data_IF_072936361360
#
_entry.id   IF_072936361360
#
_cell.length_a   1.000
_cell.length_b   1.000
_cell.length_c   1.000
_cell.angle_alpha   90.00
_cell.angle_beta   90.00
_cell.angle_gamma   90.00
#
_symmetry.space_group_name_H-M   'P 1'
#
loop_
_entity.id
_entity.type
_entity.pdbx_description
1 polymer ?
#
# COMPACT_ATOMS: atom_id res chain seq x y z
N UNK A 1 10.51 -8.70 22.99
CA UNK A 1 9.76 -7.69 23.20
C UNK A 1 8.15 -7.53 22.36
N UNK A 2 6.83 -7.36 23.00
CA UNK A 2 5.60 -7.60 22.44
C UNK A 2 5.34 -6.60 21.67
N UNK A 3 4.73 -7.37 20.38
CA UNK A 3 4.93 -6.68 18.84
C UNK A 3 3.30 -5.58 18.90
N UNK A 4 2.86 -5.12 19.66
CA UNK A 4 1.31 -4.45 19.63
C UNK A 4 0.65 -4.76 18.83
N UNK A 5 0.47 -5.33 18.17
CA UNK A 5 -0.16 -5.86 16.81
C UNK A 5 -2.04 -6.55 17.15
N UNK A 6 -2.97 -6.07 16.74
CA UNK A 6 -4.01 -6.23 17.24
C UNK A 6 -4.60 -7.16 16.35
N UNK A 7 -5.59 -6.78 15.13
CA UNK A 7 -5.81 -7.69 14.21
C UNK A 7 -6.29 -6.94 12.58
N UNK A 8 -6.55 -7.86 12.15
CA UNK A 8 -6.41 -7.59 10.21
C UNK A 8 -7.27 -6.64 10.07
N UNK A 9 -6.74 -5.35 9.58
CA UNK A 9 -7.51 -4.09 9.45
C UNK A 9 -7.86 -4.82 7.82
N UNK A 10 -6.82 -4.56 6.66
CA UNK A 10 -7.62 -5.25 5.22
C UNK A 10 -6.56 -6.39 4.78
N UNK A 11 -7.30 -6.41 3.93
CA UNK A 11 -6.11 -7.40 2.70
C UNK A 11 -6.72 -7.02 1.76
N UNK A 12 -5.48 -7.17 0.59
CA UNK A 12 -5.14 -6.63 -0.44
C UNK A 12 -5.00 -7.94 -1.36
N UNK A 13 -6.30 -7.68 -2.82
CA UNK A 13 -6.05 -8.65 -3.55
C UNK A 13 -5.20 -8.29 -5.38
N UNK A 14 -4.23 -8.99 -5.68
CA UNK A 14 -3.61 -7.94 -6.91
C UNK A 14 -4.52 -9.17 -8.08
N UNK A 15 -4.76 -8.75 -8.84
CA UNK A 15 -5.64 -9.56 -9.79
C UNK A 15 -4.84 -9.50 -11.46
N UNK A 16 -4.55 -10.44 -12.52
CA UNK A 16 -4.12 -9.70 -13.56
C UNK A 16 -5.11 -8.53 -14.15
N UNK A 17 -4.53 -8.19 -15.80
CA UNK A 17 -5.16 -7.13 -16.53
C UNK A 17 -6.55 -7.11 -17.06
N UNK A 18 -7.72 -6.17 -16.33
CA UNK A 18 -8.47 -6.40 -16.90
C UNK A 18 -9.43 -7.02 -16.20
N UNK A 19 -9.05 -7.55 -14.92
CA UNK A 19 -9.69 -8.99 -13.90
C UNK A 19 -9.93 -8.34 -12.45
N UNK A 20 -9.89 -6.60 -12.29
CA UNK A 20 -10.38 -6.09 -11.13
C UNK A 20 -11.39 -5.70 -11.32
N UNK A 21 -12.47 -5.22 -12.28
CA UNK A 21 -13.89 -5.09 -11.82
C UNK A 21 -14.54 -6.97 -12.09
N UNK A 22 -14.32 -7.80 -12.72
CA UNK A 22 -14.90 -9.01 -12.24
C UNK A 22 -14.91 -9.45 -10.87
N UNK A 23 -13.80 -9.33 -10.43
CA UNK A 23 -13.50 -9.78 -8.81
C UNK A 23 -14.52 -8.84 -7.87
N UNK A 24 -13.97 -6.86 -8.41
CA UNK A 24 -14.99 -6.24 -7.44
C UNK A 24 -16.68 -6.82 -7.45
N UNK A 25 -17.10 -6.83 -8.71
CA UNK A 25 -18.45 -7.39 -9.11
C UNK A 25 -18.95 -8.85 -8.50
N UNK A 26 -17.74 -9.84 -8.23
CA UNK A 26 -18.35 -10.61 -7.43
C UNK A 26 -18.75 -10.88 -5.96
N UNK A 27 -17.48 -9.53 -5.48
CA UNK A 27 -18.04 -9.39 -3.94
C UNK A 27 -19.50 -9.28 -3.68
N UNK A 28 -20.00 -8.08 -4.97
CA UNK A 28 -20.77 -6.96 -4.54
C UNK A 28 -22.08 -7.95 -4.81
N UNK A 29 -21.96 -9.08 -6.04
CA UNK A 29 -23.07 -9.66 -6.40
C UNK A 29 -23.34 -10.88 -5.48
N UNK A 30 -22.52 -11.58 -5.16
CA UNK A 30 -22.45 -13.11 -3.96
C UNK A 30 -22.48 -12.73 -2.56
N UNK A 31 -21.63 -11.88 -2.08
CA UNK A 31 -21.70 -11.15 -0.38
C UNK A 31 -22.57 -10.19 -0.22
N UNK A 32 -22.82 -9.24 -1.30
CA UNK A 32 -23.69 -8.39 -0.74
C UNK A 32 -22.38 -7.25 -0.54
N UNK A 33 -21.40 -7.28 -0.86
CA UNK A 33 -20.75 -6.11 -0.76
C UNK A 33 -21.00 -4.64 -0.94
N UNK A 34 -20.25 -3.72 -1.00
CA UNK A 34 -20.53 -2.22 -1.54
C UNK A 34 -18.87 -2.08 -2.29
N UNK A 35 -18.90 -1.00 -3.30
CA UNK A 35 -17.88 0.00 -3.35
C UNK A 35 -17.47 0.88 -2.64
N UNK A 36 -16.70 0.91 -1.31
CA UNK A 36 -16.20 1.89 -0.58
C UNK A 36 -15.62 2.76 -1.12
N UNK A 37 -14.45 2.65 -1.96
CA UNK A 37 -13.76 3.58 -2.65
C UNK A 37 -13.00 2.61 -3.46
N UNK A 38 -12.67 3.96 -5.36
CA UNK A 38 -12.35 3.19 -6.06
C UNK A 38 -11.10 4.82 -6.45
N UNK A 39 -10.02 4.15 -7.20
CA UNK A 39 -8.73 4.88 -7.85
C UNK A 39 -8.64 4.51 -9.44
N UNK A 40 -8.37 5.47 -9.85
CA UNK A 40 -7.93 5.37 -11.44
C UNK A 40 -6.28 5.55 -11.79
N UNK A 41 -5.53 5.58 -12.60
CA UNK A 41 -4.26 5.39 -13.22
C UNK A 41 -3.76 6.92 -13.07
N UNK A 42 -4.87 7.99 -13.37
CA UNK A 42 -4.73 9.30 -13.60
C UNK A 42 -4.83 9.88 -11.69
N UNK A 43 -5.10 9.17 -11.04
CA UNK A 43 -4.73 9.41 -9.95
C UNK A 43 -3.92 8.70 -8.92
N UNK A 44 -2.94 7.49 -9.50
CA UNK A 44 -2.54 6.33 -8.88
C UNK A 44 -1.38 6.28 -10.11
N UNK A 45 -0.47 7.22 -9.81
CA UNK A 45 0.80 6.99 -10.64
C UNK A 45 2.40 7.40 -10.38
N UNK A 46 3.13 7.03 -10.82
CA UNK A 46 4.65 7.20 -10.74
C UNK A 46 4.87 7.98 -11.82
N UNK A 47 5.86 9.00 -11.66
CA UNK A 47 6.78 9.07 -13.23
C UNK A 47 6.84 8.01 -14.40
N UNK A 48 6.85 6.47 -13.80
CA UNK A 48 7.00 5.41 -14.25
C UNK A 48 5.97 4.38 -14.47
N UNK A 49 5.31 4.21 -13.39
CA UNK A 49 4.25 3.32 -13.74
C UNK A 49 2.78 3.54 -12.62
N UNK A 50 1.71 3.18 -12.95
CA UNK A 50 0.60 3.05 -12.43
C UNK A 50 0.06 1.69 -11.83
N UNK A 51 -1.28 2.16 -11.38
CA UNK A 51 -2.26 0.98 -11.26
C UNK A 51 -3.92 1.49 -10.83
N UNK A 52 -4.87 0.70 -10.89
CA UNK A 52 -6.05 0.88 -10.71
C UNK A 52 -6.39 0.19 -9.24
N UNK A 53 -7.48 0.52 -8.69
CA UNK A 53 -7.81 -0.15 -7.54
C UNK A 53 -10.08 0.09 -6.94
N UNK A 54 -10.03 -0.72 -6.60
CA UNK A 54 -11.32 -0.67 -6.53
C UNK A 54 -11.63 -1.39 -4.75
N UNK A 55 -11.57 -1.10 -3.52
CA UNK A 55 -11.94 -1.27 -2.31
C UNK A 55 -13.25 -1.92 -2.28
N UNK A 56 -13.51 -3.05 -2.22
CA UNK A 56 -15.37 -3.94 -1.65
C UNK A 56 -14.98 -3.78 -0.15
N UNK A 57 -16.43 -3.81 0.47
CA UNK A 57 -16.47 -4.02 1.54
C UNK A 57 -17.52 -4.06 2.22
N UNK A 58 -18.02 -5.00 3.49
CA UNK A 58 -19.82 -5.20 3.78
C UNK A 58 -20.48 -4.22 4.56
N UNK A 59 -21.78 -4.47 4.55
CA UNK A 59 -22.35 -3.35 4.86
C UNK A 59 -21.99 -2.41 6.04
N UNK A 60 -21.59 -3.16 7.20
CA UNK A 60 -21.23 -2.47 8.44
C UNK A 60 -19.37 -2.12 7.81
N UNK A 61 -18.92 -2.04 7.32
CA UNK A 61 -17.68 -1.44 6.69
C UNK A 61 -16.29 -2.37 7.65
N UNK A 62 -16.67 -3.52 8.60
CA UNK A 62 -15.76 -3.76 9.50
C UNK A 62 -14.50 -4.66 8.38
N UNK A 63 -14.63 -5.33 6.82
CA UNK A 63 -14.25 -5.77 6.31
C UNK A 63 -13.78 -5.43 4.58
N UNK A 64 -12.42 -4.77 5.01
CA UNK A 64 -12.34 -4.18 3.70
C UNK A 64 -11.10 -4.80 2.69
N UNK A 65 -11.54 -4.83 1.37
CA UNK A 65 -10.86 -5.61 0.03
C UNK A 65 -10.67 -4.69 -0.73
N UNK A 66 -9.22 -4.13 -0.51
CA UNK A 66 -8.84 -3.59 -2.16
C UNK A 66 -8.27 -4.68 -2.93
N UNK A 67 -8.91 -4.72 -4.44
CA UNK A 67 -8.40 -4.96 -5.21
C UNK A 67 -7.76 -4.29 -6.34
N UNK A 68 -6.52 -4.51 -6.76
CA UNK A 68 -6.05 -3.85 -7.59
C UNK A 68 -5.75 -5.23 -9.14
N UNK A 69 -5.28 -4.19 -10.27
CA UNK A 69 -4.98 -3.98 -11.70
C UNK A 69 -4.21 -3.44 -11.67
N UNK A 70 -2.94 -3.98 -12.80
CA UNK A 70 -2.10 -3.42 -13.28
C UNK A 70 -2.73 -2.03 -14.25
N UNK A 71 -1.79 -1.07 -14.60
CA UNK A 71 -2.62 0.10 -15.55
C UNK A 71 -1.31 0.34 -16.47
N UNK A 72 -1.68 1.06 -17.22
CA UNK A 72 -0.36 1.38 -18.34
C UNK A 72 0.30 2.62 -17.86
N UNK A 73 1.73 2.40 -17.92
CA UNK A 73 2.53 3.35 -17.70
C UNK A 73 3.74 2.90 -18.13
N UNK A 74 4.92 3.93 -18.09
CA UNK A 74 6.15 4.10 -18.89
C UNK A 74 7.10 2.30 -18.64
N UNK A 75 6.69 2.14 -17.26
CA UNK A 75 7.53 0.40 -16.49
C UNK A 75 6.63 -0.03 -16.34
N UNK A 76 7.03 -1.40 -16.08
CA UNK A 76 5.75 -2.10 -15.52
C UNK A 76 5.36 -2.07 -13.58
N UNK A 77 4.49 -2.19 -13.74
CA UNK A 77 3.80 -2.34 -12.74
C UNK A 77 3.70 -3.34 -11.53
N UNK A 78 4.10 -2.95 -10.40
CA UNK A 78 4.37 -4.29 -9.23
C UNK A 78 3.30 -5.22 -9.27
N UNK A 79 2.01 -4.50 -9.58
CA UNK A 79 1.02 -5.40 -9.56
C UNK A 79 1.22 -6.82 -11.09
N UNK A 80 1.43 -6.78 -11.89
CA UNK A 80 2.26 -6.90 -12.49
C UNK A 80 3.32 -7.81 -12.52
N UNK A 81 4.49 -7.23 -11.82
CA UNK A 81 5.48 -8.16 -11.03
C UNK A 81 4.67 -9.14 -9.69
N UNK A 82 4.01 -8.43 -8.97
CA UNK A 82 2.80 -9.71 -8.40
C UNK A 82 2.63 -10.99 -9.62
N UNK A 83 2.35 -10.66 -10.62
CA UNK A 83 1.01 -11.71 -10.70
C UNK A 83 1.99 -12.44 -12.06
N UNK A 84 3.11 -11.86 -12.53
CA UNK A 84 3.95 -12.76 -12.99
C UNK A 84 5.13 -13.87 -12.11
N UNK A 85 5.18 -13.41 -10.70
CA UNK A 85 5.81 -14.53 -9.48
C UNK A 85 4.98 -14.94 -8.61
N UNK A 86 3.92 -14.84 -8.81
CA UNK A 86 2.49 -15.55 -8.15
C UNK A 86 2.41 -16.67 -8.79
N UNK A 87 1.94 -16.32 -10.53
CA UNK A 87 1.25 -17.07 -11.29
C UNK A 87 -0.15 -16.50 -11.48
N UNK A 88 -0.46 -15.76 -11.30
CA UNK A 88 -2.02 -15.49 -11.25
C UNK A 88 -2.64 -14.52 -10.07
N UNK A 89 -4.06 -14.28 -10.10
CA UNK A 89 -4.64 -13.70 -8.93
C UNK A 89 -4.41 -14.25 -7.71
N UNK A 90 -4.25 -13.15 -6.61
CA UNK A 90 -3.52 -13.61 -5.02
C UNK A 90 -3.81 -12.24 -4.60
N UNK A 91 -3.52 -12.89 -3.00
CA UNK A 91 -3.06 -11.82 -1.62
C UNK A 91 -2.22 -11.35 -1.66
N UNK A 92 -1.81 -10.25 -1.95
CA UNK A 92 -0.44 -9.09 -1.88
C UNK A 92 -0.19 -8.77 -0.63
N UNK A 93 -1.05 -8.35 0.57
CA UNK A 93 -0.36 -8.24 1.72
C UNK A 93 -2.00 -7.80 2.56
N UNK A 94 -1.77 -8.17 3.85
CA UNK A 94 -2.36 -8.22 4.93
C UNK A 94 -1.82 -6.92 5.53
N UNK A 95 -2.66 -5.62 6.11
CA UNK A 95 -2.81 -4.89 6.95
C UNK A 95 -2.80 -5.34 8.30
N UNK A 96 -1.99 -5.12 9.31
CA UNK A 96 -2.54 -5.25 10.87
C UNK A 96 -2.56 -4.32 11.75
N UNK A 97 -3.52 -4.14 12.27
CA UNK A 97 -3.87 -2.54 13.05
C UNK A 97 -3.03 -2.87 14.23
N UNK A 98 -2.14 -1.64 14.81
CA UNK A 98 -1.88 -1.67 16.24
C UNK A 98 -2.31 0.14 16.67
N UNK A 99 -2.35 0.17 17.90
CA UNK A 99 -2.49 1.54 18.79
C UNK A 99 -1.23 2.01 18.99
N UNK A 100 -0.23 1.45 19.32
CA UNK A 100 0.85 2.10 19.10
C UNK A 100 1.99 1.67 18.37
N UNK A 101 2.25 2.42 17.02
CA UNK A 101 2.55 1.88 15.65
C UNK A 101 4.38 2.40 15.78
N UNK A 102 4.66 3.12 17.08
CA UNK A 102 6.18 3.79 17.01
C UNK A 102 7.23 2.46 17.86
N UNK A 103 6.02 1.30 18.79
CA UNK A 103 6.28 0.46 19.96
C UNK A 103 6.51 -0.42 19.01
N UNK A 104 5.23 -0.86 17.83
CA UNK A 104 5.40 -1.83 17.25
C UNK A 104 6.59 -2.31 16.22
N UNK A 105 6.92 -0.99 15.67
CA UNK A 105 7.98 -1.32 14.24
C UNK A 105 8.98 -1.24 15.03
N UNK A 106 9.49 -0.73 16.23
CA UNK A 106 10.41 -1.02 16.96
C UNK A 106 11.04 -2.14 17.34
N UNK A 107 10.10 -2.82 18.07
CA UNK A 107 9.80 -4.73 18.13
C UNK A 107 9.54 -5.14 17.50
N UNK A 108 9.39 -4.96 16.24
CA UNK A 108 9.46 -5.81 14.76
C UNK A 108 10.37 -5.80 14.36
N UNK A 109 11.55 -4.89 14.07
CA UNK A 109 12.72 -4.46 14.03
C UNK A 109 13.61 -5.32 14.72
N UNK A 110 13.68 -4.93 15.78
CA UNK A 110 14.38 -5.73 17.24
C UNK A 110 14.45 -6.97 17.28
N UNK A 111 13.02 -7.87 16.17
CA UNK A 111 13.02 -9.34 15.61
C UNK A 111 13.14 -9.65 14.69
N UNK A 112 14.37 -8.86 13.63
CA UNK A 112 14.76 -9.13 12.56
C UNK A 112 13.52 -8.46 11.47
N UNK A 113 12.55 -8.16 11.85
CA UNK A 113 11.53 -7.56 10.46
C UNK A 113 12.27 -6.62 9.99
N UNK A 114 12.27 -6.59 8.43
CA UNK A 114 12.61 -5.67 7.86
C UNK A 114 11.26 -4.91 6.71
N UNK A 115 11.87 -3.83 6.76
CA UNK A 115 10.55 -2.98 6.06
C UNK A 115 10.91 -2.40 4.87
N UNK A 116 10.24 -1.97 3.89
CA UNK A 116 10.37 -1.27 2.75
C UNK A 116 10.72 0.39 3.25
N UNK A 117 12.05 1.28 2.50
CA UNK A 117 12.61 2.62 2.73
C UNK A 117 11.64 3.17 1.98
N UNK A 118 11.94 4.48 2.46
CA UNK A 118 11.75 5.85 2.38
C UNK A 118 12.04 6.62 2.28
N UNK A 119 12.69 7.85 0.99
CA UNK A 119 13.64 8.80 1.00
C UNK A 119 13.08 9.99 1.99
N UNK A 120 14.60 10.21 2.59
CA UNK A 120 14.30 11.28 3.61
C UNK A 120 13.95 13.09 2.99
N UNK A 121 13.87 13.03 1.96
CA UNK A 121 12.66 14.38 1.31
C UNK A 121 11.25 13.92 1.27
N UNK A 122 11.14 13.03 1.47
CA UNK A 122 9.11 12.88 2.20
C UNK A 122 8.76 12.88 3.22
N UNK A 123 9.41 12.95 4.68
CA UNK A 123 9.91 13.65 5.73
C UNK A 123 9.89 15.17 5.87
N UNK A 124 10.73 16.00 5.21
CA UNK A 124 10.71 16.98 4.82
C UNK A 124 9.32 17.86 4.34
N UNK A 125 8.93 17.05 3.13
CA UNK A 125 7.63 17.62 2.51
C UNK A 125 6.48 17.42 3.32
N UNK A 126 6.75 16.20 3.89
CA UNK A 126 5.69 16.12 4.91
C UNK A 126 5.56 17.19 6.26
N UNK A 127 6.74 17.45 6.81
CA UNK A 127 6.56 18.43 7.62
C UNK A 127 6.11 20.02 7.27
N UNK A 128 6.80 20.18 5.82
CA UNK A 128 5.91 21.57 5.60
C UNK A 128 4.29 21.40 4.65
N UNK A 129 3.61 20.00 4.38
CA UNK A 129 2.26 20.27 4.39
C UNK A 129 1.25 19.99 5.54
N UNK A 130 1.97 19.44 6.94
CA UNK A 130 1.12 19.39 8.06
C UNK A 130 1.20 20.88 8.68
N UNK A 131 2.34 21.92 8.67
CA UNK A 131 2.11 23.77 8.81
C UNK A 131 0.96 23.98 8.33
N UNK A 132 -0.26 23.43 7.24
CA UNK A 132 -1.20 23.92 6.63
C UNK A 132 -2.04 22.75 7.27
N UNK A 133 -2.22 21.78 7.39
CA UNK A 133 -2.84 21.00 8.03
C UNK A 133 -3.86 21.26 8.96
N UNK A 134 -5.42 21.13 8.91
CA UNK A 134 -6.11 20.95 9.64
C UNK A 134 -6.02 19.88 11.13
N UNK A 135 -5.53 18.90 10.74
CA UNK A 135 -4.85 18.18 12.20
C UNK A 135 -3.56 18.32 12.61
N UNK A 136 -3.64 17.37 13.67
CA UNK A 136 -2.02 17.58 14.31
C UNK A 136 -1.85 16.26 14.56
N UNK A 137 -0.65 15.72 14.05
CA UNK A 137 0.08 14.39 14.02
C UNK A 137 0.63 14.50 15.38
N UNK A 138 -0.11 13.12 16.26
CA UNK A 138 0.39 12.99 17.84
C UNK A 138 2.00 12.57 18.18
N UNK A 139 2.50 11.42 17.26
CA UNK A 139 3.98 11.17 16.99
C UNK A 139 5.19 12.57 16.76
N UNK A 140 6.21 11.98 16.93
CA UNK A 140 7.04 12.93 16.89
C UNK A 140 7.17 12.39 15.07
N UNK A 141 7.40 13.40 14.61
CA UNK A 141 7.88 13.41 12.93
C UNK A 141 9.21 12.46 12.86
N UNK A 142 10.57 13.25 13.82
CA UNK A 142 11.56 12.50 13.98
C UNK A 142 11.62 11.22 14.05
N UNK A 143 10.58 10.47 14.94
CA UNK A 143 10.96 9.22 14.89
C UNK A 143 9.50 8.44 14.04
N UNK A 144 9.06 8.83 13.79
CA UNK A 144 8.19 8.26 12.13
C UNK A 144 9.24 8.35 11.15
N UNK A 145 10.45 8.93 11.01
CA UNK A 145 11.33 9.52 9.97
C UNK A 145 12.49 8.11 10.33
N UNK A 146 13.01 8.12 11.38
CA UNK A 146 13.88 6.92 11.96
C UNK A 146 13.33 5.75 11.37
N UNK A 147 11.69 5.16 11.63
CA UNK A 147 11.26 4.08 11.65
C UNK A 147 10.87 3.95 10.22
N UNK A 148 10.58 4.78 9.34
CA UNK A 148 10.17 4.75 8.03
C UNK A 148 8.76 5.01 8.10
N UNK A 149 8.04 5.37 8.76
CA UNK A 149 6.78 5.23 8.36
C UNK A 149 5.79 6.54 8.33
N UNK A 150 5.40 5.87 7.19
CA UNK A 150 4.26 6.90 6.37
C UNK A 150 3.19 7.37 7.07
N UNK A 151 2.45 8.85 6.52
CA UNK A 151 1.66 9.77 7.85
C UNK A 151 0.86 10.14 6.37
N UNK A 152 -0.76 9.08 5.90
CA UNK A 152 -1.76 10.50 5.33
C UNK A 152 -2.96 11.05 6.36
N UNK A 153 -3.74 11.99 5.83
CA UNK A 153 -4.23 12.83 6.48
C UNK A 153 -5.06 13.37 5.57
N UNK A 154 -6.48 13.40 6.19
CA UNK A 154 -7.46 14.45 5.81
C UNK A 154 -7.78 15.57 7.00
N UNK A 155 -9.24 16.04 6.87
CA UNK A 155 -9.25 17.33 7.72
C UNK A 155 -10.08 16.47 9.23
N UNK A 156 -10.46 15.65 9.16
CA UNK A 156 -10.76 14.53 10.26
C UNK A 156 -9.54 13.97 11.12
N UNK A 157 -8.44 13.48 10.63
CA UNK A 157 -8.16 12.04 10.70
C UNK A 157 -6.78 12.25 10.19
N UNK A 158 -5.61 11.17 10.51
CA UNK A 158 -4.48 10.63 9.66
C UNK A 158 -4.53 9.24 9.93
N UNK A 159 -3.66 8.82 9.34
CA UNK A 159 -3.30 7.13 9.37
C UNK A 159 -1.98 7.05 9.03
N UNK A 160 -1.03 6.63 9.93
CA UNK A 160 0.46 5.78 9.98
C UNK A 160 0.31 4.14 9.10
N UNK A 161 1.32 4.29 8.19
CA UNK A 161 1.30 2.95 7.50
C UNK A 161 3.14 2.37 7.31
N UNK A 162 3.02 1.45 7.21
CA UNK A 162 4.64 1.52 6.85
C UNK A 162 4.20 -0.55 6.37
N UNK A 163 5.34 -0.52 5.04
CA UNK A 163 5.11 -2.10 4.49
C UNK A 163 6.39 -2.77 4.90
N UNK A 164 6.43 -3.51 5.00
CA UNK A 164 7.41 -5.06 5.81
C UNK A 164 8.06 -5.03 3.96
N UNK A 165 9.18 -5.26 3.84
CA UNK A 165 9.57 -6.38 2.89
C UNK A 165 8.89 -7.92 2.36
N UNK A 166 8.86 -8.10 1.14
CA UNK A 166 8.12 -9.48 1.23
C UNK A 166 8.51 -10.63 1.81
N UNK A 167 7.62 -11.69 2.59
CA UNK A 167 7.94 -12.29 3.34
C UNK A 167 8.45 -13.75 2.95
N UNK A 168 8.66 -14.18 1.61
CA UNK A 168 9.45 -14.73 0.92
C UNK A 168 10.41 -13.88 -0.16
N UNK A 169 11.21 -14.84 -0.73
CA UNK A 169 11.94 -14.80 -2.00
C UNK A 169 11.45 -13.92 -3.10
N UNK A 170 10.18 -14.67 -3.35
CA UNK A 170 9.22 -14.02 -4.51
C UNK A 170 8.59 -12.44 -3.88
N UNK A 171 8.52 -11.68 -4.70
CA UNK A 171 8.18 -10.36 -4.75
C UNK A 171 6.74 -10.24 -4.69
N UNK A 172 5.98 -11.05 -3.98
CA UNK A 172 4.98 -11.37 -3.60
C UNK A 172 4.23 -10.93 -2.65
N UNK A 173 3.70 -11.83 -1.42
CA UNK A 173 3.04 -11.18 -0.37
C UNK A 173 4.23 -10.60 0.53
N UNK A 174 3.32 -9.18 1.56
CA UNK A 174 4.28 -8.93 2.15
C UNK A 174 2.91 -8.31 3.50
N UNK A 175 3.64 -7.63 4.20
CA UNK A 175 2.51 -7.31 5.09
C UNK A 175 2.76 -5.39 5.60
N UNK A 176 1.70 -5.28 6.27
CA UNK A 176 1.38 -3.98 6.58
C UNK A 176 1.47 -3.31 8.07
N UNK A 177 1.36 -2.57 8.33
CA UNK A 177 0.88 -2.52 9.85
C UNK A 177 0.87 -0.93 9.87
N UNK A 178 -0.33 -0.65 10.12
CA UNK A 178 -1.41 -0.02 10.51
C UNK A 178 -1.59 0.70 11.68
N UNK A 179 -1.75 2.20 11.74
CA UNK A 179 -2.23 2.46 13.10
C UNK A 179 -3.02 3.73 12.35
N UNK A 180 -4.62 3.79 13.11
CA UNK A 180 -5.82 4.90 12.75
C UNK A 180 -5.94 5.92 13.38
N UNK A 181 -5.71 6.91 13.39
CA UNK A 181 -6.08 8.19 14.30
C UNK A 181 -7.43 8.88 13.75
N UNK A 182 -9.00 8.87 14.15
CA UNK A 182 -9.82 9.10 13.42
C UNK A 182 -10.19 9.18 11.78
N UNK A 183 -9.61 8.19 11.49
CA UNK A 183 -9.53 8.17 9.62
C UNK A 183 -10.09 6.76 9.18
N UNK A 184 -10.90 6.31 8.28
CA UNK A 184 -11.63 5.28 7.96
C UNK A 184 -11.25 4.77 6.73
N UNK A 185 -10.47 5.94 5.73
CA UNK A 185 -10.14 6.08 4.43
C UNK A 185 -8.99 4.78 4.63
N UNK A 186 -8.50 5.11 3.04
CA UNK A 186 -6.93 3.65 2.78
C UNK A 186 -6.01 4.94 2.46
N UNK A 187 -5.79 6.22 2.53
CA UNK A 187 -4.85 7.65 2.57
C UNK A 187 -4.56 7.30 0.86
N UNK A 188 -5.53 7.98 0.09
CA UNK A 188 -5.46 8.26 -0.73
C UNK A 188 -4.39 9.47 -1.61
N UNK A 189 -3.96 10.32 -0.80
CA UNK A 189 -2.90 11.29 -0.41
C UNK A 189 -1.82 10.80 -0.53
N UNK A 190 -1.24 9.94 0.18
CA UNK A 190 -0.27 9.17 0.62
C UNK A 190 0.11 7.40 -0.23
N UNK A 191 -0.87 7.51 -0.87
CA UNK A 191 -0.58 6.14 -1.81
C UNK A 191 0.25 6.53 -2.54
N UNK A 192 0.50 7.20 -3.28
CA UNK A 192 1.56 7.67 -3.92
C UNK A 192 2.94 7.16 -3.37
N UNK A 193 3.15 7.81 -2.21
CA UNK A 193 4.12 7.55 -1.40
C UNK A 193 4.68 6.15 -1.20
N UNK A 194 3.24 4.88 -0.69
CA UNK A 194 3.06 3.93 -0.54
C UNK A 194 4.12 2.61 -1.62
N UNK A 195 3.18 3.91 -3.10
CA UNK A 195 3.19 3.22 -4.31
C UNK A 195 4.86 3.26 -4.66
N UNK A 196 5.68 4.94 -4.48
CA UNK A 196 6.71 5.08 -4.69
C UNK A 196 7.67 3.98 -3.48
N UNK A 197 7.51 3.99 -2.87
CA UNK A 197 8.48 2.63 -1.57
C UNK A 197 8.33 1.43 -2.33
N UNK A 198 7.31 0.90 -3.05
CA UNK A 198 7.46 -0.50 -3.67
C UNK A 198 7.97 -0.27 -4.69
N UNK A 199 7.86 0.77 -5.32
CA UNK A 199 8.62 1.10 -6.62
C UNK A 199 10.43 1.12 -6.35
N UNK A 200 10.40 1.57 -4.90
CA UNK A 200 12.03 1.92 -4.98
C UNK A 200 12.57 0.29 -4.95
N UNK A 201 11.84 -0.77 -3.90
CA UNK A 201 12.23 -1.99 -3.83
C UNK A 201 11.83 -2.79 -5.22
N UNK A 202 11.10 -2.66 -5.82
CA UNK A 202 10.62 -3.29 -7.33
C UNK A 202 12.14 -3.21 -8.25
N UNK A 203 12.92 -1.48 -8.44
CA UNK A 203 13.81 -1.35 -9.28
C UNK A 203 15.25 -1.79 -8.21
N UNK A 204 15.32 -2.01 -7.13
CA UNK A 204 16.13 -2.74 -6.45
C UNK A 204 16.76 -4.25 -6.36
N UNK A 205 14.93 -4.50 -6.84
CA UNK A 205 15.15 -6.20 -7.51
C UNK A 205 15.55 -6.26 -8.75
N UNK A 206 15.48 -4.95 -9.71
CA UNK A 206 15.56 -4.94 -11.23
C UNK A 206 14.27 -5.58 -11.47
N UNK A 207 13.57 -5.50 -11.65
CA UNK A 207 11.32 -5.49 -11.92
C UNK A 207 10.97 -4.58 -12.53
N UNK A 208 11.59 -3.27 -12.03
CA UNK A 208 11.21 -1.90 -12.94
C UNK A 208 11.45 -1.78 -14.47
N UNK A 209 11.11 -2.68 -15.02
CA UNK A 209 11.53 -2.54 -16.07
C UNK A 209 10.55 -1.71 -17.12
N UNK A 210 11.17 -1.21 -18.18
CA UNK A 210 10.42 -1.02 -19.50
C UNK A 210 9.76 -1.50 -20.28
N UNK A 211 8.64 -1.16 -20.85
CA UNK A 211 7.78 -1.70 -21.77
C UNK A 211 7.58 -1.93 -22.95
N UNK A 212 8.32 -3.12 -23.90
CA UNK A 212 8.06 -3.40 -25.29
C UNK A 212 6.13 -2.77 -25.55
N UNK A 213 6.28 -2.49 -26.84
CA UNK A 213 5.02 -1.69 -27.69
C UNK A 213 4.05 -2.61 -27.26
N UNK A 214 4.12 -4.35 -27.40
CA UNK A 214 2.97 -4.96 -27.36
C UNK A 214 2.79 -5.72 -25.74
N UNK A 215 3.42 -4.78 -24.64
CA UNK A 215 3.29 -4.81 -23.11
C UNK A 215 4.33 -5.75 -22.39
N UNK A 216 4.79 -6.02 -23.46
CA UNK A 216 6.07 -7.54 -22.97
C UNK A 216 7.22 -6.81 -22.26
N UNK A 217 8.08 -7.35 -21.10
CA UNK A 217 8.76 -6.97 -20.87
C UNK A 217 10.20 -7.37 -21.26
N UNK A 218 10.65 -6.18 -21.97
CA UNK A 218 12.48 -6.31 -22.35
C UNK A 218 13.06 -6.94 -21.49
N UNK A 219 13.29 -8.87 -21.62
CA UNK A 219 14.24 -9.25 -21.19
C UNK A 219 15.89 -8.72 -21.88
N UNK A 220 16.48 -8.33 -20.91
CA UNK A 220 18.25 -7.75 -21.50
C UNK A 220 18.93 -9.28 -20.79
#
# INVERSE_FOLDING_TARGET
PSTKLNFVDHVVGNQPDLQMVPVADWYQKNLLFHRFWSVDDKQLHTEYSALRSIVVTNYEETIKMPINEPAPGKKKSQIQEYVDYYGGAGVQHIALNTSDIISAITSLKQRGMQFMDVPSSYYQMLREKLKTAKIKVKESIDKLAELKILVDFDEKGYLLQIFTKPVQDRPTVFLEVIQRHNHQGFGAGNFKSLFEAIEIDQDARGNLTILEPNGETKRI
#
